data_IF_596460133912
#
_entry.id   IF_596460133912
#
_cell.length_a   1.000
_cell.length_b   1.000
_cell.length_c   1.000
_cell.angle_alpha   90.00
_cell.angle_beta   90.00
_cell.angle_gamma   90.00
#
_symmetry.space_group_name_H-M   'P 1'
#
loop_
_entity.id
_entity.type
_entity.pdbx_description
1 polymer ?
#
# COMPACT_ATOMS: atom_id res chain seq x y z
N UNK A 1 12.41 -14.46 -6.01
CA UNK A 1 11.36 -14.10 -6.69
C UNK A 1 10.17 -13.51 -6.67
N UNK A 2 9.82 -12.84 -7.21
CA UNK A 2 8.56 -11.78 -7.37
C UNK A 2 7.04 -12.42 -5.91
N UNK A 3 7.26 -13.59 -5.84
CA UNK A 3 6.24 -14.39 -5.09
C UNK A 3 6.73 -13.89 -3.36
N UNK A 4 7.71 -13.98 -3.20
CA UNK A 4 8.49 -13.69 -1.62
C UNK A 4 8.84 -12.26 -1.45
N UNK A 5 8.35 -11.34 -1.82
CA UNK A 5 9.07 -9.88 -2.06
C UNK A 5 7.93 -8.98 -1.01
N UNK A 6 8.24 -9.08 -0.20
CA UNK A 6 7.60 -7.81 1.13
C UNK A 6 8.52 -6.77 1.61
N UNK A 7 7.20 -5.61 1.76
CA UNK A 7 7.55 -4.08 2.18
C UNK A 7 8.75 -4.26 3.47
N UNK A 8 9.91 -3.25 3.30
CA UNK A 8 11.38 -4.04 4.93
C UNK A 8 10.36 -3.10 5.47
N UNK A 9 11.47 -3.24 6.79
CA UNK A 9 10.60 -2.66 7.96
C UNK A 9 10.66 -0.88 8.41
N UNK A 10 11.65 -0.58 6.86
CA UNK A 10 11.79 1.22 7.06
C UNK A 10 11.45 1.78 5.39
N UNK A 11 11.03 0.61 4.53
CA UNK A 11 10.57 1.24 3.65
C UNK A 11 9.21 1.71 3.74
N UNK A 12 8.94 2.71 3.25
CA UNK A 12 7.45 3.17 3.03
C UNK A 12 6.62 2.42 1.93
N UNK A 13 5.25 2.43 1.76
CA UNK A 13 4.19 2.03 1.11
C UNK A 13 4.67 1.86 -0.57
N UNK A 14 5.16 3.40 -0.66
CA UNK A 14 5.36 3.70 -2.24
C UNK A 14 6.47 3.50 -2.47
N UNK A 15 7.40 3.29 -1.51
CA UNK A 15 8.56 2.76 -2.09
C UNK A 15 9.15 1.66 -2.45
N UNK A 16 8.34 0.55 -1.74
CA UNK A 16 7.65 -1.09 -1.81
C UNK A 16 7.24 -0.93 -3.28
N UNK A 17 6.41 0.03 -3.79
CA UNK A 17 5.48 -0.29 -4.71
C UNK A 17 6.79 -0.43 -5.96
N UNK A 18 7.43 0.73 -5.95
CA UNK A 18 8.16 1.22 -7.26
C UNK A 18 9.20 0.13 -7.20
N UNK A 19 9.89 -0.43 -6.39
CA UNK A 19 10.93 -1.46 -6.35
C UNK A 19 10.07 -2.61 -6.85
N UNK A 20 8.73 -2.98 -6.35
CA UNK A 20 8.41 -4.03 -6.82
C UNK A 20 8.12 -3.90 -8.58
N UNK A 21 7.71 -2.97 -8.63
CA UNK A 21 7.60 -2.43 -10.26
C UNK A 21 8.98 -2.89 -11.31
N UNK A 22 9.84 -2.34 -10.95
CA UNK A 22 11.30 -2.31 -11.22
C UNK A 22 11.45 -3.96 -11.14
N UNK A 23 11.69 -5.00 -10.72
CA UNK A 23 11.55 -6.09 -10.52
C UNK A 23 11.06 -6.79 -11.18
N UNK A 24 9.45 -6.72 -11.53
CA UNK A 24 8.67 -7.15 -12.87
C UNK A 24 9.36 -7.15 -13.98
N UNK A 25 9.68 -5.81 -14.02
CA UNK A 25 10.29 -4.81 -15.32
C UNK A 25 11.31 -5.82 -15.29
N UNK A 26 12.59 -5.94 -14.93
CA UNK A 26 13.54 -6.69 -14.79
C UNK A 26 13.15 -7.83 -15.28
N UNK A 27 12.52 -8.94 -14.73
CA UNK A 27 12.03 -9.77 -15.19
C UNK A 27 11.54 -10.44 -16.59
N UNK A 28 10.57 -8.70 -16.47
CA UNK A 28 10.38 -9.03 -18.77
C UNK A 28 11.10 -8.62 -19.08
N UNK A 29 12.35 -7.90 -19.03
CA UNK A 29 13.84 -7.73 -19.68
C UNK A 29 14.48 -9.48 -19.96
N UNK A 30 14.95 -9.81 -19.20
CA UNK A 30 15.62 -11.11 -18.67
C UNK A 30 15.15 -11.92 -19.76
N UNK A 31 13.47 -12.21 -19.65
CA UNK A 31 12.76 -13.52 -20.58
C UNK A 31 12.90 -12.62 -22.31
N UNK A 32 12.90 -11.63 -22.46
CA UNK A 32 12.85 -11.26 -23.88
C UNK A 32 14.28 -11.52 -24.15
N UNK A 33 15.30 -11.08 -23.12
CA UNK A 33 17.09 -11.55 -24.12
C UNK A 33 17.48 -12.89 -23.94
N UNK A 34 16.70 -13.91 -22.83
CA UNK A 34 17.50 -15.31 -23.14
C UNK A 34 16.94 -16.14 -24.45
N UNK A 35 16.03 -15.98 -25.36
CA UNK A 35 16.28 -16.24 -26.58
C UNK A 35 15.77 -17.67 -26.72
N UNK A 36 14.89 -18.20 -25.71
CA UNK A 36 14.99 -19.31 -25.55
C UNK A 36 13.48 -18.89 -25.19
N UNK A 37 12.17 -20.14 -25.74
CA UNK A 37 11.02 -19.90 -25.67
C UNK A 37 10.26 -20.63 -24.29
N UNK A 38 10.95 -20.13 -23.30
CA UNK A 38 10.35 -19.97 -21.87
C UNK A 38 10.00 -18.60 -22.18
N UNK A 39 9.20 -17.70 -22.31
CA UNK A 39 8.48 -16.46 -22.65
C UNK A 39 8.03 -16.52 -20.61
N UNK A 40 8.73 -15.73 -19.78
CA UNK A 40 7.61 -15.56 -18.67
C UNK A 40 6.32 -14.88 -18.91
N UNK A 41 4.96 -15.31 -19.61
CA UNK A 41 3.93 -14.53 -20.15
C UNK A 41 4.07 -13.82 -19.27
N UNK A 42 3.70 -12.55 -19.88
CA UNK A 42 3.66 -11.37 -19.15
C UNK A 42 2.44 -11.16 -18.14
N UNK A 43 1.43 -12.45 -18.37
CA UNK A 43 0.42 -12.57 -17.34
C UNK A 43 0.86 -13.38 -16.38
N UNK A 44 2.06 -14.15 -16.40
CA UNK A 44 2.15 -15.38 -15.01
C UNK A 44 3.51 -14.21 -14.04
N UNK A 45 3.80 -12.96 -14.95
CA UNK A 45 5.06 -11.96 -14.25
C UNK A 45 4.06 -10.90 -13.17
N UNK A 46 2.84 -10.60 -14.27
CA UNK A 46 1.58 -9.76 -13.85
C UNK A 46 1.31 -10.46 -12.08
N UNK A 47 0.66 -11.93 -12.53
CA UNK A 47 0.05 -12.15 -11.26
C UNK A 47 0.47 -12.32 -10.15
N UNK A 48 1.53 -12.67 -10.13
CA UNK A 48 2.88 -12.66 -8.94
C UNK A 48 3.26 -11.66 -8.60
N UNK A 49 3.07 -10.51 -9.22
CA UNK A 49 3.18 -9.23 -8.82
C UNK A 49 2.25 -8.33 -7.93
N UNK A 50 0.79 -8.96 -8.59
CA UNK A 50 -0.14 -7.93 -8.03
C UNK A 50 -0.33 -9.00 -6.70
N UNK A 51 0.25 -10.32 -6.75
CA UNK A 51 0.23 -11.26 -5.18
C UNK A 51 1.23 -10.64 -4.13
N UNK A 52 2.30 -10.45 -4.69
CA UNK A 52 3.88 -9.56 -4.10
C UNK A 52 3.26 -8.60 -3.01
N UNK A 53 2.26 -7.32 -3.95
CA UNK A 53 1.42 -6.40 -3.41
C UNK A 53 0.54 -6.90 -2.14
N UNK A 54 -0.38 -7.41 -2.46
CA UNK A 54 -1.17 -8.47 -1.74
C UNK A 54 -0.89 -8.42 -0.47
N UNK A 55 0.32 -9.49 -0.36
CA UNK A 55 0.87 -10.62 0.66
C UNK A 55 1.65 -9.30 1.48
N UNK A 56 2.48 -8.71 0.27
CA UNK A 56 4.11 -7.59 1.02
C UNK A 56 3.52 -6.48 1.88
N UNK A 57 2.48 -5.79 1.83
CA UNK A 57 2.26 -5.02 2.14
C UNK A 57 2.10 -4.73 4.11
N UNK A 58 3.05 -4.08 4.67
CA UNK A 58 2.64 -4.08 6.23
C UNK A 58 1.44 -3.44 6.96
N UNK A 59 1.30 -2.45 6.61
CA UNK A 59 0.21 -1.86 6.89
C UNK A 59 -1.05 -2.34 5.93
N UNK A 60 -2.04 -2.88 7.11
CA UNK A 60 -3.27 -3.50 6.69
C UNK A 60 -4.67 -2.83 6.37
N UNK A 61 -4.44 -1.65 6.92
CA UNK A 61 -4.96 0.01 6.16
C UNK A 61 -5.20 -0.32 4.49
N UNK A 62 -3.47 -0.22 4.84
CA UNK A 62 -3.49 0.29 3.23
C UNK A 62 -3.60 -0.38 2.05
N UNK A 63 -3.52 -1.97 2.79
CA UNK A 63 -3.71 -3.56 1.74
C UNK A 63 -4.95 -3.65 1.56
N UNK A 64 -5.95 -3.49 2.88
CA UNK A 64 -7.46 -2.99 1.99
C UNK A 64 -7.78 -2.26 1.14
N UNK A 65 -7.19 -1.44 1.22
CA UNK A 65 -7.64 -0.05 0.44
C UNK A 65 -6.82 -0.40 -1.32
N UNK A 66 -5.96 -0.76 -1.23
CA UNK A 66 -5.00 -1.34 -2.43
C UNK A 66 -6.03 -2.46 -3.03
N UNK A 67 -6.71 -3.53 -2.05
CA UNK A 67 -7.07 -4.75 -2.39
C UNK A 67 -8.24 -5.03 -3.61
N UNK A 68 -9.27 -3.73 -4.02
CA UNK A 68 -9.66 -3.61 -5.00
C UNK A 68 -8.95 -3.65 -6.53
N UNK A 69 -7.79 -2.67 -6.09
CA UNK A 69 -6.93 -2.25 -7.73
C UNK A 69 -6.03 -3.78 -8.03
N UNK A 70 -5.90 -4.22 -6.69
CA UNK A 70 -5.22 -5.58 -7.09
C UNK A 70 -5.80 -6.43 -7.89
N UNK A 71 -7.08 -7.06 -7.38
CA UNK A 71 -7.89 -8.00 -8.48
C UNK A 71 -7.96 -7.54 -9.88
N UNK A 72 -7.85 -6.55 -10.09
CA UNK A 72 -7.70 -6.37 -11.80
C UNK A 72 -6.52 -6.64 -12.19
N UNK A 73 -6.19 -7.42 -13.12
CA UNK A 73 -5.20 -8.20 -14.33
C UNK A 73 -4.63 -7.31 -14.82
N UNK A 74 -5.82 -6.27 -15.49
CA UNK A 74 -5.20 -5.61 -16.49
C UNK A 74 -5.06 -3.84 -15.97
N UNK A 75 -4.76 -3.85 -14.40
CA UNK A 75 -4.59 -2.68 -14.04
C UNK A 75 -2.87 -2.22 -14.18
N UNK A 76 -3.13 -0.54 -14.53
CA UNK A 76 -1.93 -0.28 -15.05
C UNK A 76 -0.87 -0.15 -13.85
N UNK A 77 0.55 0.23 -14.05
CA UNK A 77 1.33 1.09 -13.41
C UNK A 77 0.95 2.35 -12.61
N UNK A 78 0.51 3.32 -13.58
CA UNK A 78 -0.57 4.72 -13.16
C UNK A 78 -1.30 4.80 -11.92
N UNK A 79 -2.49 3.46 -12.43
CA UNK A 79 -3.56 3.22 -11.65
C UNK A 79 -2.66 2.89 -10.15
N UNK A 80 -2.11 1.90 -10.40
CA UNK A 80 -1.32 1.45 -8.98
C UNK A 80 -0.85 2.64 -7.85
N UNK A 81 -0.14 3.20 -8.69
CA UNK A 81 0.72 4.65 -8.01
C UNK A 81 -0.10 5.43 -7.63
N UNK A 82 -1.55 5.63 -8.24
CA UNK A 82 -2.52 6.49 -8.13
C UNK A 82 -3.51 5.99 -6.83
N UNK A 83 -3.56 4.84 -6.88
CA UNK A 83 -4.64 4.08 -5.73
C UNK A 83 -3.60 3.77 -4.46
N UNK A 84 -1.80 3.49 -4.67
CA UNK A 84 -1.16 3.41 -3.82
C UNK A 84 -1.30 5.18 -2.92
N UNK A 85 -0.75 6.17 -3.70
CA UNK A 85 -1.15 7.61 -3.35
C UNK A 85 -2.45 7.99 -2.45
N UNK A 86 -3.48 7.17 -3.19
CA UNK A 86 -4.44 7.78 -2.01
C UNK A 86 -4.98 6.87 -1.20
N UNK A 87 -4.45 5.84 -0.84
CA UNK A 87 -4.37 5.00 0.07
C UNK A 87 -3.68 5.62 1.15
N UNK A 88 -2.33 6.18 0.95
CA UNK A 88 -1.56 6.85 1.96
C UNK A 88 -2.00 7.59 2.46
N UNK A 89 -2.75 8.60 1.63
CA UNK A 89 -3.30 9.71 1.81
C UNK A 89 -4.14 10.23 3.06
N UNK A 90 -4.89 9.06 2.98
CA UNK A 90 -6.51 8.92 3.61
C UNK A 90 -6.01 8.19 5.19
N UNK A 91 -4.97 7.33 5.14
CA UNK A 91 -3.98 6.77 6.55
C UNK A 91 -3.49 8.13 6.85
N UNK A 92 -2.53 8.46 6.55
CA UNK A 92 -2.61 10.00 7.15
C UNK A 92 -3.80 10.59 7.40
N UNK A 93 -4.33 11.25 6.83
CA UNK A 93 -5.60 11.58 7.66
C UNK A 93 -6.52 11.31 8.72
N UNK A 94 -6.44 10.08 8.48
CA UNK A 94 -7.13 9.01 9.67
C UNK A 94 -6.23 9.51 11.02
N UNK A 95 -4.88 9.24 11.07
CA UNK A 95 -3.76 9.40 11.94
C UNK A 95 -3.97 10.59 12.68
N UNK A 96 -4.03 11.75 11.68
CA UNK A 96 -4.42 12.86 12.15
C UNK A 96 -5.33 13.26 12.79
N UNK A 97 -6.54 13.03 12.51
CA UNK A 97 -7.97 13.12 13.02
C UNK A 97 -7.83 12.13 14.76
N UNK A 98 -7.58 10.70 14.49
CA UNK A 98 -7.23 10.61 15.47
C UNK A 98 -6.11 11.07 16.51
N UNK A 99 -5.28 12.00 16.27
CA UNK A 99 -4.27 12.52 17.20
C UNK A 99 -4.69 13.80 17.44
N UNK A 100 -5.79 14.46 17.03
CA UNK A 100 -6.26 15.50 17.11
C UNK A 100 -7.41 15.24 18.27
N UNK A 101 -8.29 14.57 18.55
CA UNK A 101 -9.61 13.81 19.16
C UNK A 101 -9.23 13.44 20.73
N UNK A 102 -7.55 13.34 20.70
CA UNK A 102 -7.27 13.20 22.37
C UNK A 102 -7.42 14.07 22.97
N UNK A 103 -7.32 15.35 22.85
CA UNK A 103 -7.32 16.58 23.70
C UNK A 103 -8.10 17.62 23.80
N UNK A 104 -9.37 16.62 24.41
CA UNK A 104 -10.40 17.53 25.01
C UNK A 104 -10.91 16.71 26.51
N UNK A 105 -9.83 17.75 27.58
CA UNK A 105 -10.06 17.35 29.03
C UNK A 105 -11.25 18.56 29.28
N UNK A 106 -11.68 17.88 29.44
CA UNK A 106 -13.69 18.94 30.19
C UNK A 106 -13.27 19.33 30.88
N UNK A 107 -12.61 20.28 31.36
CA UNK A 107 -12.67 21.33 32.62
C UNK A 107 -14.02 21.47 33.15
N UNK A 108 -14.29 21.20 33.69
CA UNK A 108 -16.15 21.43 33.89
C UNK A 108 -15.64 22.26 35.01
N UNK A 109 -16.23 23.51 35.13
CA UNK A 109 -16.35 24.70 36.55
C UNK A 109 -16.81 24.49 37.37
N UNK A 110 -16.90 23.77 38.61
CA UNK A 110 -18.11 23.80 39.49
C UNK A 110 -18.32 25.45 39.83
N UNK A 111 -19.23 25.52 39.13
CA UNK A 111 -20.13 26.97 40.03
C UNK A 111 -20.60 25.96 41.17
N UNK A 112 -20.36 26.56 42.91
CA UNK A 112 -21.19 26.09 43.83
C UNK A 112 -21.43 27.55 44.25
N UNK A 113 -22.89 27.78 43.77
CA UNK A 113 -23.84 28.21 44.56
C UNK A 113 -24.80 27.31 45.08
N UNK A 114 -25.10 27.07 46.28
CA UNK A 114 -25.44 28.37 47.11
C UNK A 114 -25.45 27.71 48.97
N UNK A 115 -25.58 28.55 50.09
CA UNK A 115 -26.52 28.19 50.65
C UNK A 115 -26.25 29.78 51.79
N UNK A 116 -27.24 30.31 51.77
CA UNK A 116 -28.06 31.12 53.27
C UNK A 116 -26.98 32.34 53.68
#
# INVERSE_FOLDING_TARGET
>A
MLANIAQQPKEDPQSFLIRTLTIRQKIIFASKESGNNITYDQSSAQGLFLHALETGLIDETIRAKMRPTLQNHLVTDEDLIEAMNMAMSAEIERVNKFSFSGRKSASIYINRGDDV
#
